data_IF_898920272117
#
_entry.id   IF_898920272117
#
_cell.length_a   1.000
_cell.length_b   1.000
_cell.length_c   1.000
_cell.angle_alpha   90.00
_cell.angle_beta   90.00
_cell.angle_gamma   90.00
#
_symmetry.space_group_name_H-M   'P 1'
#
loop_
_entity.id
_entity.type
_entity.pdbx_description
1 polymer ?
#
# COMPACT_ATOMS: atom_id res chain seq x y z
N UNK A 1 3.76 -27.72 -31.88
CA UNK A 1 5.29 -26.59 -31.65
C UNK A 1 5.17 -25.09 -31.20
N UNK A 2 4.16 -24.76 -31.52
CA UNK A 2 3.60 -23.16 -31.42
C UNK A 2 3.01 -22.80 -29.86
N UNK A 3 2.57 -24.07 -29.32
CA UNK A 3 1.99 -23.18 -27.76
C UNK A 3 3.15 -23.33 -26.95
N UNK A 4 4.38 -23.82 -27.15
CA UNK A 4 5.72 -23.90 -26.58
C UNK A 4 6.05 -22.38 -26.70
N UNK A 5 6.30 -22.29 -27.89
CA UNK A 5 7.36 -20.75 -28.06
C UNK A 5 5.96 -19.53 -28.06
N UNK A 6 5.08 -19.50 -27.85
CA UNK A 6 3.95 -18.47 -27.32
C UNK A 6 4.22 -18.87 -25.79
N UNK A 7 3.78 -19.70 -24.95
CA UNK A 7 4.16 -19.64 -23.19
C UNK A 7 5.67 -19.59 -22.99
N UNK A 8 6.79 -19.67 -23.76
CA UNK A 8 7.76 -19.15 -23.18
C UNK A 8 7.83 -17.50 -23.60
N UNK A 9 7.24 -17.44 -24.20
CA UNK A 9 6.86 -15.66 -24.31
C UNK A 9 6.71 -15.16 -23.80
N UNK A 10 4.70 -15.57 -22.92
CA UNK A 10 4.50 -15.58 -21.96
C UNK A 10 5.13 -15.14 -20.48
N UNK A 11 5.80 -16.66 -20.57
CA UNK A 11 6.61 -17.04 -19.13
C UNK A 11 7.95 -15.68 -19.11
N UNK A 12 8.33 -15.36 -19.94
CA UNK A 12 9.39 -14.27 -20.28
C UNK A 12 9.28 -12.84 -19.92
N UNK A 13 7.56 -12.34 -20.63
CA UNK A 13 7.30 -11.57 -19.83
C UNK A 13 6.29 -11.08 -18.97
N UNK A 14 5.98 -11.85 -18.06
CA UNK A 14 5.36 -12.72 -17.09
C UNK A 14 6.87 -12.23 -15.66
N UNK A 15 8.00 -13.27 -16.04
CA UNK A 15 8.69 -13.40 -15.71
C UNK A 15 10.04 -11.90 -15.50
N UNK A 16 9.59 -11.27 -17.01
CA UNK A 16 9.99 -9.88 -16.71
C UNK A 16 9.40 -8.92 -16.03
N UNK A 17 7.92 -8.72 -15.73
CA UNK A 17 7.08 -8.31 -15.12
C UNK A 17 7.37 -8.27 -13.76
N UNK A 18 7.31 -9.47 -13.25
CA UNK A 18 7.24 -9.85 -11.93
C UNK A 18 9.10 -9.78 -11.74
N UNK A 19 9.84 -9.77 -12.36
CA UNK A 19 11.44 -9.43 -12.18
C UNK A 19 11.48 -7.79 -12.15
N UNK A 20 10.76 -7.30 -12.88
CA UNK A 20 10.80 -5.43 -12.75
C UNK A 20 10.09 -5.00 -10.94
N UNK A 21 8.94 -5.81 -11.25
CA UNK A 21 8.37 -5.47 -9.59
C UNK A 21 9.12 -6.01 -8.60
N UNK A 22 10.06 -6.82 -8.58
CA UNK A 22 10.88 -7.70 -7.92
C UNK A 22 12.13 -6.95 -7.39
N UNK A 23 13.06 -6.33 -8.59
CA UNK A 23 14.14 -5.74 -8.78
C UNK A 23 13.57 -4.37 -7.84
N UNK A 24 12.38 -3.99 -8.29
CA UNK A 24 12.28 -2.21 -8.23
C UNK A 24 12.09 -2.58 -6.83
N UNK A 25 11.01 -3.70 -6.12
CA UNK A 25 11.56 -4.04 -4.60
C UNK A 25 12.50 -3.90 -4.04
N UNK A 26 13.16 -4.55 -4.36
CA UNK A 26 14.49 -4.98 -4.00
C UNK A 26 15.49 -3.66 -4.18
N UNK A 27 15.62 -2.90 -5.49
CA UNK A 27 16.61 -1.81 -5.57
C UNK A 27 16.38 -0.54 -4.76
N UNK A 28 14.97 -0.75 -4.29
CA UNK A 28 14.29 0.24 -3.30
C UNK A 28 15.19 -0.08 -1.76
N UNK A 29 15.64 -1.16 -1.22
CA UNK A 29 16.51 -1.31 -0.04
C UNK A 29 18.30 -0.59 -0.23
N UNK A 30 18.47 -1.01 -0.94
CA UNK A 30 19.70 -0.59 -1.43
C UNK A 30 20.36 0.99 -2.30
N UNK A 31 19.39 1.42 -2.66
CA UNK A 31 19.13 2.86 -3.12
C UNK A 31 19.13 4.01 -1.34
N UNK A 32 18.46 3.68 -0.88
CA UNK A 32 17.87 4.18 0.68
C UNK A 32 19.76 4.25 1.25
N UNK A 33 20.68 3.34 1.59
CA UNK A 33 21.53 3.08 1.87
C UNK A 33 22.96 3.63 1.38
N UNK A 34 22.70 3.27 -0.03
CA UNK A 34 23.56 4.45 -1.17
C UNK A 34 23.49 5.90 -0.57
N UNK A 35 21.78 6.28 -0.83
CA UNK A 35 21.76 8.08 -0.85
C UNK A 35 22.22 8.25 0.75
N UNK A 36 22.05 7.61 1.83
CA UNK A 36 22.80 7.71 3.02
C UNK A 36 24.10 7.80 3.33
N UNK A 37 24.62 6.83 2.28
CA UNK A 37 26.23 7.43 2.15
C UNK A 37 26.57 8.67 1.56
N UNK A 38 26.01 8.85 0.37
CA UNK A 38 26.39 9.86 -0.38
C UNK A 38 25.97 11.40 -0.05
N UNK A 39 25.00 11.33 1.25
CA UNK A 39 24.50 12.06 2.45
C UNK A 39 25.62 12.61 3.38
N UNK A 40 26.13 11.22 3.96
CA UNK A 40 27.29 11.56 5.03
C UNK A 40 28.56 12.09 4.21
N UNK A 41 28.82 12.46 2.98
CA UNK A 41 29.83 12.72 2.40
C UNK A 41 29.98 13.79 1.59
N UNK A 42 28.57 14.49 1.06
CA UNK A 42 28.90 15.69 0.91
C UNK A 42 28.21 16.97 2.05
N UNK A 43 28.79 17.73 2.44
CA UNK A 43 28.99 18.76 2.87
C UNK A 43 28.65 19.94 2.41
N UNK A 44 27.21 19.97 1.56
CA UNK A 44 27.24 21.16 0.75
C UNK A 44 25.23 20.90 0.33
N UNK A 45 25.07 22.70 -0.10
CA UNK A 45 23.19 23.32 -0.34
C UNK A 45 22.84 22.09 -0.80
N UNK A 46 21.33 21.71 -0.60
CA UNK A 46 20.43 21.23 -0.89
C UNK A 46 19.73 21.40 -2.50
N UNK A 47 20.02 20.65 -3.70
CA UNK A 47 19.37 20.57 -4.43
C UNK A 47 18.40 20.34 -4.83
N UNK A 48 16.92 20.89 -5.19
CA UNK A 48 15.54 19.71 -5.09
C UNK A 48 15.07 18.70 -5.70
N UNK A 49 14.40 18.28 -4.94
CA UNK A 49 14.21 16.86 -5.16
C UNK A 49 13.54 16.71 -6.50
N UNK A 50 13.90 16.65 -7.86
CA UNK A 50 13.55 16.80 -8.79
C UNK A 50 14.45 15.61 -9.66
N UNK A 51 14.10 14.18 -9.26
CA UNK A 51 14.31 13.03 -9.88
C UNK A 51 13.92 12.95 -11.24
N UNK A 52 14.57 12.58 -12.44
CA UNK A 52 14.29 12.20 -13.64
C UNK A 52 13.02 11.88 -13.98
N UNK A 53 12.29 12.26 -14.57
CA UNK A 53 10.53 11.80 -14.87
C UNK A 53 10.80 10.61 -15.97
N UNK A 54 10.90 9.39 -15.67
CA UNK A 54 11.04 8.74 -16.97
C UNK A 54 9.85 8.38 -17.54
N UNK A 55 9.53 8.53 -18.31
CA UNK A 55 7.70 8.67 -19.38
C UNK A 55 7.09 10.09 -18.97
N UNK A 56 7.49 11.27 -18.86
CA UNK A 56 7.08 12.28 -18.90
C UNK A 56 6.16 12.65 -20.08
N UNK A 57 5.48 12.21 -21.27
CA UNK A 57 4.70 12.21 -22.80
C UNK A 57 3.66 11.58 -21.98
N UNK A 58 3.90 10.18 -21.41
CA UNK A 58 2.36 9.83 -20.78
C UNK A 58 1.62 10.04 -19.61
N UNK A 59 2.83 10.94 -18.68
CA UNK A 59 2.38 11.64 -17.37
C UNK A 59 0.98 12.96 -17.97
N UNK A 60 2.10 13.73 -19.00
CA UNK A 60 0.99 14.73 -19.63
C UNK A 60 -0.10 14.14 -19.70
N UNK A 61 -0.05 13.15 -20.85
CA UNK A 61 -1.84 12.46 -21.78
C UNK A 61 -2.67 12.13 -20.48
N UNK A 62 -2.26 11.27 -19.54
CA UNK A 62 -2.89 10.73 -18.43
C UNK A 62 -3.40 12.16 -17.17
N UNK A 63 -2.77 12.76 -17.08
CA UNK A 63 -3.38 13.78 -16.21
C UNK A 63 -3.90 14.82 -17.20
N UNK A 64 -4.56 14.99 -17.59
CA UNK A 64 -5.32 15.99 -18.53
C UNK A 64 -6.47 14.50 -18.28
N UNK A 65 -6.63 13.65 -18.08
CA UNK A 65 -8.07 12.89 -17.77
C UNK A 65 -8.39 12.79 -16.45
N UNK A 66 -10.10 12.63 -16.10
CA UNK A 66 -10.14 12.54 -15.12
C UNK A 66 -9.91 11.15 -13.98
N UNK A 67 -9.41 10.29 -14.55
CA UNK A 67 -8.71 9.00 -13.98
C UNK A 67 -7.36 8.79 -13.94
N UNK A 68 -6.74 9.89 -14.37
CA UNK A 68 -5.08 10.08 -13.75
C UNK A 68 -5.16 11.55 -12.51
N UNK A 69 -5.94 11.88 -12.47
CA UNK A 69 -6.06 12.92 -11.43
C UNK A 69 -6.10 11.92 -10.22
N UNK A 70 -7.46 10.91 -10.01
CA UNK A 70 -8.09 10.28 -9.01
C UNK A 70 -7.34 8.93 -8.62
N UNK A 71 -6.34 8.78 -9.98
CA UNK A 71 -4.85 7.86 -9.86
C UNK A 71 -3.53 8.63 -8.64
N UNK A 72 -3.13 10.06 -9.62
CA UNK A 72 -2.55 10.78 -8.68
C UNK A 72 -2.63 10.85 -7.65
N UNK A 73 -3.97 11.54 -6.87
CA UNK A 73 -4.51 11.40 -5.26
C UNK A 73 -4.21 10.30 -4.99
N UNK A 74 -4.52 9.35 -5.24
CA UNK A 74 -4.20 8.18 -4.84
C UNK A 74 -2.68 7.44 -4.79
N UNK A 75 -1.67 8.04 -5.51
CA UNK A 75 -0.65 7.45 -5.50
C UNK A 75 0.31 8.04 -4.41
N UNK A 76 -0.13 9.83 -4.45
CA UNK A 76 0.34 10.56 -3.60
C UNK A 76 -0.01 10.20 -2.05
N UNK A 77 -1.25 9.96 -2.02
CA UNK A 77 -1.21 8.97 -0.35
C UNK A 77 -0.90 8.01 0.18
N UNK A 78 0.09 7.34 -1.18
CA UNK A 78 0.61 5.82 -0.38
C UNK A 78 2.41 6.42 -0.30
N UNK A 79 2.39 7.85 -1.02
CA UNK A 79 4.12 7.92 -0.41
C UNK A 79 5.20 7.52 -1.07
N UNK A 80 4.56 7.03 -2.37
CA UNK A 80 5.44 6.47 -3.57
C UNK A 80 5.94 7.12 -4.51
N UNK A 81 7.02 7.61 -4.52
CA UNK A 81 7.73 8.00 -5.89
C UNK A 81 7.29 7.98 -7.19
N UNK A 82 5.95 6.99 -7.58
CA UNK A 82 5.98 6.47 -8.96
C UNK A 82 4.74 7.51 -9.41
N UNK A 83 5.23 7.85 -10.93
CA UNK A 83 4.29 8.99 -11.81
C UNK A 83 3.27 8.27 -12.10
N UNK A 84 1.89 8.85 -12.06
CA UNK A 84 0.20 8.18 -12.68
C UNK A 84 1.01 7.16 -14.00
N UNK A 85 1.49 8.11 -15.19
CA UNK A 85 2.03 7.05 -16.47
C UNK A 85 3.25 5.58 -16.05
N UNK A 86 4.07 5.82 -15.01
CA UNK A 86 4.77 4.46 -14.75
C UNK A 86 3.74 3.62 -14.09
N UNK A 87 2.41 3.57 -13.37
CA UNK A 87 1.46 3.11 -12.61
C UNK A 87 0.53 2.31 -13.73
N UNK A 88 0.14 3.33 -15.15
CA UNK A 88 -0.55 3.38 -15.65
C UNK A 88 0.12 1.84 -16.67
N UNK A 89 1.52 2.26 -17.08
CA UNK A 89 2.32 1.26 -17.83
C UNK A 89 2.58 -0.18 -17.09
N UNK A 90 3.28 -0.19 -16.37
CA UNK A 90 3.02 -1.31 -15.37
C UNK A 90 2.08 -2.30 -15.38
N UNK A 91 0.85 -1.44 -14.93
CA UNK A 91 -0.14 -2.27 -15.04
C UNK A 91 -0.86 -3.10 -16.23
N UNK A 92 -0.79 -1.99 -17.29
CA UNK A 92 -1.19 -2.43 -18.60
C UNK A 92 -0.19 -3.68 -19.25
N UNK A 93 1.16 -3.18 -18.92
CA UNK A 93 1.96 -4.35 -19.31
C UNK A 93 1.56 -5.78 -18.38
N UNK A 94 1.31 -5.75 -17.17
CA UNK A 94 1.08 -6.78 -16.08
C UNK A 94 -0.44 -7.35 -16.61
N UNK A 95 -0.91 -6.52 -16.90
CA UNK A 95 -2.50 -7.34 -17.95
C UNK A 95 -2.29 -7.79 -19.03
N UNK A 96 -1.57 -7.77 -20.35
CA UNK A 96 -1.21 -7.79 -21.21
C UNK A 96 -0.21 -9.14 -20.83
N UNK A 97 0.76 -8.73 -20.13
CA UNK A 97 1.50 -10.60 -20.01
C UNK A 97 0.72 -11.82 -19.51
N UNK A 98 -0.25 -11.75 -18.29
CA UNK A 98 -1.36 -12.08 -17.90
C UNK A 98 -2.17 -12.79 -18.93
N UNK A 99 -2.59 -12.04 -19.74
CA UNK A 99 -3.47 -12.10 -20.87
C UNK A 99 -2.83 -13.28 -21.94
N UNK A 100 -1.97 -13.43 -22.42
CA UNK A 100 -0.45 -14.44 -22.83
C UNK A 100 -0.52 -15.50 -22.43
N UNK A 101 -0.50 -15.16 -21.28
CA UNK A 101 -0.34 -16.50 -20.18
C UNK A 101 -1.41 -17.61 -20.43
N UNK A 102 -2.28 -16.49 -20.16
CA UNK A 102 -3.46 -17.62 -19.91
C UNK A 102 -4.00 -18.01 -20.83
N UNK A 103 -3.53 -17.18 -22.04
CA UNK A 103 -4.50 -17.57 -23.16
C UNK A 103 -3.73 -18.84 -23.93
N UNK A 104 -2.47 -18.86 -23.37
CA UNK A 104 -1.09 -19.94 -24.14
C UNK A 104 -1.42 -21.26 -22.94
N UNK A 105 -1.89 -21.17 -21.94
CA UNK A 105 -1.39 -21.87 -20.71
C UNK A 105 -2.51 -22.69 -20.48
N UNK A 106 -4.18 -22.00 -20.18
CA UNK A 106 -5.09 -22.98 -19.95
C UNK A 106 -5.78 -22.50 -21.24
N UNK A 107 -6.54 -21.31 -21.84
CA UNK A 107 -7.11 -21.35 -23.16
C UNK A 107 -7.61 -19.79 -22.90
N UNK A 108 -7.97 -19.68 -24.48
CA UNK A 108 -8.31 -17.82 -24.99
C UNK A 108 -9.04 -17.55 -24.42
N UNK A 109 -10.20 -18.29 -23.76
CA UNK A 109 -11.01 -17.34 -23.07
C UNK A 109 -10.70 -16.78 -21.49
N UNK A 110 -9.22 -17.72 -20.88
CA UNK A 110 -9.32 -17.46 -19.45
C UNK A 110 -8.08 -15.63 -19.73
N UNK A 111 -7.80 -15.74 -21.37
CA UNK A 111 -6.68 -14.26 -21.41
C UNK A 111 -7.69 -13.20 -20.65
N UNK A 112 -8.80 -12.33 -21.03
CA UNK A 112 -9.84 -11.36 -20.56
C UNK A 112 -9.88 -11.28 -18.94
N UNK A 113 -10.16 -12.42 -18.38
CA UNK A 113 -10.13 -12.70 -17.22
C UNK A 113 -8.89 -12.76 -16.37
N UNK A 114 -8.00 -12.69 -16.72
CA UNK A 114 -6.60 -12.68 -16.54
C UNK A 114 -5.96 -10.97 -16.20
N UNK A 115 -6.32 -10.65 -17.31
CA UNK A 115 -6.06 -8.62 -17.48
C UNK A 115 -6.82 -8.25 -16.59
N UNK A 116 -8.60 -8.70 -16.28
CA UNK A 116 -9.38 -8.44 -15.13
C UNK A 116 -8.54 -8.23 -13.88
N UNK A 117 -8.28 -9.45 -13.48
CA UNK A 117 -7.78 -9.66 -12.14
C UNK A 117 -6.41 -9.38 -12.38
N UNK A 118 -5.40 -8.62 -13.34
CA UNK A 118 -4.26 -8.06 -13.31
C UNK A 118 -4.55 -6.38 -12.68
N UNK A 119 -5.65 -5.74 -13.23
CA UNK A 119 -6.13 -4.72 -12.96
C UNK A 119 -6.12 -4.72 -11.46
N UNK A 120 -7.49 -5.03 -11.08
CA UNK A 120 -8.09 -5.60 -10.14
C UNK A 120 -6.78 -5.40 -8.90
N UNK A 121 -6.19 -6.78 -8.82
CA UNK A 121 -4.91 -6.66 -8.13
C UNK A 121 -4.01 -5.28 -7.83
N UNK A 122 -3.44 -4.50 -8.93
CA UNK A 122 -2.66 -3.72 -8.80
C UNK A 122 -3.27 -2.18 -8.15
N UNK A 123 -4.64 -2.45 -8.34
CA UNK A 123 -5.71 -1.29 -7.66
C UNK A 123 -5.67 -1.87 -6.10
N UNK A 124 -5.73 -3.16 -5.58
CA UNK A 124 -5.75 -3.43 -4.39
C UNK A 124 -4.21 -3.70 -4.03
N UNK A 125 -3.10 -3.25 -4.72
CA UNK A 125 -1.94 -3.42 -3.39
C UNK A 125 -1.93 -2.31 -3.38
N UNK A 126 -2.34 -0.85 -4.49
CA UNK A 126 -2.04 0.27 -4.24
C UNK A 126 -2.34 0.53 -2.68
N UNK A 127 -4.08 0.18 -2.16
CA UNK A 127 -4.73 0.46 -1.45
C UNK A 127 -4.37 0.08 -0.16
N UNK A 128 -3.36 -1.01 -0.37
CA UNK A 128 -2.69 -1.81 0.59
C UNK A 128 -1.49 -1.52 1.41
N UNK A 129 -0.66 -0.78 -0.06
CA UNK A 129 0.49 0.07 0.48
C UNK A 129 0.08 1.17 1.18
N UNK A 130 -1.23 2.15 0.74
CA UNK A 130 -1.47 3.18 2.00
C UNK A 130 -2.07 2.84 3.14
N UNK A 131 -2.71 1.58 3.37
CA UNK A 131 -3.26 1.23 4.32
C UNK A 131 -2.07 0.50 5.38
N UNK A 132 -0.80 0.34 4.77
CA UNK A 132 0.35 -0.55 5.63
C UNK A 132 1.34 0.22 6.08
N UNK A 133 1.15 1.54 5.26
CA UNK A 133 1.39 3.46 5.83
C UNK A 133 0.87 3.71 7.04
N UNK A 134 -0.28 4.12 6.86
CA UNK A 134 -1.15 4.60 7.80
C UNK A 134 -0.98 3.46 9.22
N UNK A 135 -1.20 1.90 8.96
CA UNK A 135 -0.74 1.60 10.09
C UNK A 135 0.41 1.10 10.49
N UNK A 136 1.55 2.04 10.12
CA UNK A 136 3.08 1.74 10.41
C UNK A 136 3.04 3.18 11.58
N UNK A 137 2.13 3.86 10.84
CA UNK A 137 2.06 5.39 11.33
C UNK A 137 1.21 5.13 13.08
N UNK A 138 0.31 4.26 12.91
CA UNK A 138 -0.50 3.98 13.85
C UNK A 138 0.46 3.45 15.36
N UNK A 139 1.02 2.26 14.81
CA UNK A 139 1.82 2.00 15.41
C UNK A 139 2.74 2.29 16.45
N UNK A 140 3.29 3.36 15.65
CA UNK A 140 4.21 4.54 16.39
C UNK A 140 3.84 5.46 17.15
N UNK A 141 2.49 5.83 17.37
CA UNK A 141 1.64 7.18 18.36
C UNK A 141 2.15 6.72 19.91
N UNK A 142 2.10 5.17 20.37
CA UNK A 142 2.42 4.91 21.51
C UNK A 142 3.83 5.87 21.75
N UNK A 143 4.73 5.54 20.97
CA UNK A 143 6.63 6.61 20.80
C UNK A 143 6.14 7.68 21.12
N UNK A 144 5.23 8.44 19.91
CA UNK A 144 5.04 9.28 19.60
C UNK A 144 4.58 10.59 20.89
N UNK A 145 3.71 9.60 21.72
CA UNK A 145 3.07 10.50 22.74
C UNK A 145 3.88 10.46 24.02
N UNK A 146 5.05 9.42 23.79
CA UNK A 146 5.73 9.43 24.97
C UNK A 146 6.53 10.95 24.77
N UNK A 147 7.56 10.60 23.49
CA UNK A 147 8.22 11.55 23.28
C UNK A 147 7.41 13.19 23.57
N UNK A 148 6.42 13.59 22.88
CA UNK A 148 5.50 14.88 23.45
C UNK A 148 5.26 14.53 24.97
N UNK A 149 4.97 14.03 25.75
CA UNK A 149 4.62 13.87 27.17
C UNK A 149 6.53 14.34 27.94
N UNK A 150 7.14 13.71 27.39
CA UNK A 150 8.45 13.73 28.11
C UNK A 150 8.99 15.26 27.92
N UNK A 151 9.00 15.84 26.57
CA UNK A 151 9.53 16.53 26.31
C UNK A 151 8.65 18.45 27.04
N UNK A 152 7.47 17.69 26.84
CA UNK A 152 6.57 18.97 27.73
C UNK A 152 6.22 19.01 28.77
N UNK A 153 6.89 17.61 29.76
CA UNK A 153 7.29 17.39 31.41
C UNK A 153 8.32 18.64 31.38
N UNK A 154 9.29 18.30 30.79
CA UNK A 154 10.84 19.33 30.49
C UNK A 154 10.66 20.58 30.40
N UNK A 155 9.35 21.20 30.23
CA UNK A 155 8.51 22.54 29.61
C UNK A 155 8.70 22.93 28.66
N UNK A 156 9.26 21.90 27.59
CA UNK A 156 9.50 22.45 26.19
C UNK A 156 8.14 22.86 25.46
N UNK A 157 8.12 23.96 24.53
CA UNK A 157 6.56 24.29 24.08
C UNK A 157 6.41 23.15 22.88
N UNK A 158 5.22 23.07 23.03
CA UNK A 158 4.80 21.67 22.27
C UNK A 158 5.15 21.75 20.70
N UNK A 159 5.49 23.35 20.31
CA UNK A 159 5.98 23.17 18.72
C UNK A 159 7.52 22.39 18.80
N UNK A 160 8.26 23.05 19.87
CA UNK A 160 9.45 22.40 20.24
C UNK A 160 9.53 20.79 20.24
N UNK A 161 8.75 20.42 21.04
CA UNK A 161 8.22 18.62 21.16
C UNK A 161 7.80 18.20 19.88
N UNK A 162 7.39 18.39 19.24
CA UNK A 162 6.94 18.63 17.68
C UNK A 162 8.30 18.11 16.63
N UNK A 163 8.91 19.21 16.82
CA UNK A 163 10.43 19.27 16.13
C UNK A 163 11.29 17.79 16.19
N UNK A 164 10.85 17.94 17.99
CA UNK A 164 11.94 17.05 18.30
C UNK A 164 11.61 15.35 17.91
N UNK A 165 10.38 15.36 17.87
CA UNK A 165 9.87 13.95 17.55
C UNK A 165 9.90 13.64 15.86
N UNK A 166 10.02 14.86 14.91
CA UNK A 166 10.29 14.48 14.00
C UNK A 166 11.84 14.02 13.71
N UNK A 167 12.36 14.61 14.12
CA UNK A 167 13.90 13.86 14.12
C UNK A 167 14.01 12.42 15.00
N UNK A 168 13.75 12.40 15.88
CA UNK A 168 13.59 11.08 16.70
C UNK A 168 13.10 10.11 16.00
N UNK A 169 11.75 10.15 15.39
CA UNK A 169 11.19 9.07 14.59
C UNK A 169 11.55 8.40 13.82
N UNK A 170 11.52 7.21 13.29
CA UNK A 170 11.56 6.51 12.09
C UNK A 170 9.93 6.97 11.14
N UNK A 171 10.67 7.12 9.74
CA UNK A 171 9.59 6.69 8.64
C UNK A 171 8.49 5.48 9.23
N UNK A 172 7.04 6.23 8.54
CA UNK A 172 6.55 6.99 8.12
C UNK A 172 6.03 8.42 9.22
N UNK A 173 6.36 7.96 10.39
CA UNK A 173 5.81 9.38 11.49
C UNK A 173 6.49 10.63 11.36
N UNK A 174 8.30 9.94 11.49
CA UNK A 174 8.78 11.45 11.65
C UNK A 174 9.08 12.09 10.43
N UNK A 175 9.06 11.52 8.86
CA UNK A 175 8.25 12.04 7.59
C UNK A 175 7.17 13.16 7.70
N UNK A 176 6.18 12.45 8.48
CA UNK A 176 5.02 13.33 8.45
C UNK A 176 4.67 14.35 9.68
N UNK A 177 5.55 14.02 10.56
CA UNK A 177 5.87 15.36 12.04
C UNK A 177 6.80 16.28 11.25
N UNK A 178 7.41 15.88 10.33
CA UNK A 178 8.54 16.91 9.65
C UNK A 178 8.07 18.03 8.45
N UNK A 179 6.68 17.77 8.18
CA UNK A 179 5.36 18.64 7.68
C UNK A 179 4.95 19.94 8.46
N UNK A 180 4.71 18.45 9.61
CA UNK A 180 4.10 19.70 10.66
C UNK A 180 4.79 20.67 11.17
N UNK A 181 6.21 20.56 11.55
CA UNK A 181 6.82 21.04 12.30
C UNK A 181 7.66 22.33 11.04
N UNK A 182 7.91 22.15 9.74
CA UNK A 182 8.06 22.91 8.83
C UNK A 182 7.06 24.13 8.80
N UNK A 183 5.47 23.47 8.75
CA UNK A 183 4.44 24.52 8.71
C UNK A 183 4.32 25.12 9.55
N UNK A 184 4.76 24.83 11.21
CA UNK A 184 4.69 25.55 12.17
C UNK A 184 5.45 26.88 11.95
N UNK A 185 7.34 26.12 11.62
CA UNK A 185 7.81 27.04 11.13
C UNK A 185 7.56 28.58 10.60
N UNK A 186 6.98 28.21 9.72
CA UNK A 186 6.56 29.31 8.72
C UNK A 186 5.26 30.15 9.39
N UNK A 187 4.72 29.57 10.15
CA UNK A 187 3.67 30.32 10.88
C UNK A 187 2.21 29.94 11.02
N UNK A 188 2.42 28.60 10.83
CA UNK A 188 0.59 28.05 10.59
C UNK A 188 0.24 27.67 12.27
N UNK A 189 -0.40 27.56 12.48
CA UNK A 189 -1.06 27.21 13.92
C UNK A 189 -0.90 25.70 14.19
N UNK A 190 -0.66 25.41 15.51
CA UNK A 190 -0.93 23.78 15.94
C UNK A 190 -1.96 23.60 15.28
N UNK A 191 -3.36 23.80 15.50
CA UNK A 191 -4.36 23.50 15.83
C UNK A 191 -5.20 22.90 13.83
N UNK A 192 -4.72 23.77 13.55
CA UNK A 192 -4.56 23.63 11.23
C UNK A 192 -3.58 22.62 11.23
N UNK A 193 -2.12 22.49 11.26
CA UNK A 193 -1.44 21.65 11.15
C UNK A 193 -1.35 20.40 12.02
N UNK A 194 -2.02 20.23 12.74
CA UNK A 194 -2.41 18.96 13.47
C UNK A 194 -3.90 18.26 12.99
N UNK A 195 -5.08 19.21 12.28
CA UNK A 195 -6.20 18.64 12.08
C UNK A 195 -5.58 18.31 10.69
N UNK A 196 -4.46 18.77 9.64
CA UNK A 196 -4.43 18.47 8.17
C UNK A 196 -3.47 17.06 8.55
N UNK A 197 -2.52 17.23 9.54
CA UNK A 197 -2.12 15.65 9.34
C UNK A 197 -2.97 14.61 9.88
N UNK A 198 -4.21 14.79 10.42
CA UNK A 198 -5.25 13.87 10.96
C UNK A 198 -6.01 13.36 9.26
N UNK A 199 -6.57 14.48 8.57
CA UNK A 199 -6.92 14.63 7.69
C UNK A 199 -5.93 13.40 6.17
N UNK A 200 -4.59 13.79 6.08
CA UNK A 200 -3.58 12.93 5.76
C UNK A 200 -4.00 12.05 6.14
N UNK A 201 -3.58 11.25 6.92
CA UNK A 201 -3.66 9.86 7.79
C UNK A 201 -4.84 9.88 8.65
N UNK A 202 -5.92 9.51 7.99
CA UNK A 202 -7.29 9.22 8.82
C UNK A 202 -7.17 8.03 9.70
N UNK A 203 -7.19 7.74 10.85
CA UNK A 203 -7.29 7.44 12.03
C UNK A 203 -8.04 7.75 13.25
N UNK A 204 -8.75 6.52 14.02
CA UNK A 204 -9.60 6.99 15.17
C UNK A 204 -8.74 7.05 16.33
N UNK A 205 -7.40 6.99 16.32
CA UNK A 205 -6.59 6.68 17.25
C UNK A 205 -5.32 8.29 16.87
N UNK A 206 -5.37 8.71 15.87
CA UNK A 206 -4.72 10.15 15.26
C UNK A 206 -5.69 11.12 15.76
N UNK A 207 -6.48 10.69 15.50
CA UNK A 207 -8.00 12.16 15.81
C UNK A 207 -7.95 12.37 16.88
N UNK A 208 -8.04 11.15 18.10
CA UNK A 208 -7.96 10.92 19.64
C UNK A 208 -6.98 12.05 20.39
N UNK A 209 -5.57 11.35 19.67
CA UNK A 209 -4.68 12.51 19.43
C UNK A 209 -4.13 13.44 19.50
N UNK A 210 -4.58 14.01 17.90
CA UNK A 210 -4.98 15.49 17.97
C UNK A 210 -5.75 16.14 18.66
N UNK A 211 -6.74 16.03 18.86
CA UNK A 211 -8.16 16.60 19.95
C UNK A 211 -7.48 16.47 21.15
N UNK A 212 -6.90 15.59 21.68
CA UNK A 212 -6.23 15.69 22.80
C UNK A 212 -5.11 17.07 22.71
N UNK A 213 -4.46 16.88 22.12
CA UNK A 213 -3.05 17.86 22.25
C UNK A 213 -3.71 19.26 21.68
N UNK A 214 -4.12 19.23 20.72
CA UNK A 214 -5.17 21.24 20.92
C UNK A 214 -5.83 21.30 22.22
N UNK A 215 -6.64 20.53 22.36
CA UNK A 215 -7.28 21.32 23.84
C UNK A 215 -6.56 21.18 25.14
N UNK A 216 -5.42 19.91 25.29
CA UNK A 216 -4.63 20.79 26.48
C UNK A 216 -3.30 21.58 26.14
N UNK A 217 -3.20 21.85 24.98
CA UNK A 217 -2.05 23.19 24.55
C UNK A 217 -2.88 24.84 24.64
N UNK A 218 -4.22 24.21 24.46
CA UNK A 218 -5.50 25.63 24.84
C UNK A 218 -5.57 26.12 26.39
N UNK A 219 -5.74 24.90 27.18
CA UNK A 219 -5.52 24.85 28.48
C UNK A 219 -4.23 25.05 29.48
N UNK A 220 -3.16 24.41 29.07
CA UNK A 220 -1.88 24.42 29.61
C UNK A 220 -1.63 24.23 30.59
N UNK A 221 -2.80 23.44 31.27
CA UNK A 221 -1.89 22.49 32.40
C UNK A 221 -2.10 21.34 32.90
N UNK A 222 -2.70 20.47 31.93
CA UNK A 222 -2.69 19.11 31.74
C UNK A 222 -2.43 18.09 30.31
N UNK A 223 -1.32 18.65 29.88
CA UNK A 223 -0.54 17.79 28.65
C UNK A 223 -0.80 16.65 29.14
N UNK A 224 -0.03 16.51 30.15
CA UNK A 224 0.83 14.99 30.57
C UNK A 224 0.17 14.19 30.58
N UNK A 225 -0.42 14.73 31.74
CA UNK A 225 -1.81 13.46 32.19
C UNK A 225 -2.86 13.04 31.11
N UNK A 226 -3.24 14.04 30.15
CA UNK A 226 -3.98 13.31 28.93
C UNK A 226 -2.78 12.27 27.93
N UNK A 227 -1.51 12.87 27.92
CA UNK A 227 -0.65 11.84 27.20
C UNK A 227 -0.34 10.77 27.78
N UNK A 228 -0.65 10.80 28.48
CA UNK A 228 -0.04 9.24 29.65
C UNK A 228 -1.35 8.64 29.84
N UNK A 229 -2.65 8.95 29.65
CA UNK A 229 -3.71 8.35 29.62
C UNK A 229 -3.79 7.42 27.76
N UNK A 230 -4.02 8.36 27.44
CA UNK A 230 -3.74 8.00 25.74
C UNK A 230 -2.31 7.00 25.73
N UNK A 231 -1.32 6.94 26.20
CA UNK A 231 -0.89 6.15 25.89
C UNK A 231 -1.06 4.90 26.06
N UNK A 232 -1.44 4.25 27.13
CA UNK A 232 -2.11 3.18 27.82
C UNK A 232 -2.84 2.75 27.16
N UNK A 233 -4.14 3.30 26.76
CA UNK A 233 -5.13 3.13 26.02
C UNK A 233 -4.87 2.97 24.14
N UNK A 234 -3.80 3.79 23.91
CA UNK A 234 -3.28 3.43 22.79
C UNK A 234 -2.29 1.38 22.67
N UNK A 235 -1.24 1.35 23.79
CA UNK A 235 -1.05 0.07 24.14
C UNK A 235 -1.94 -1.07 24.01
N UNK A 236 -2.58 -0.59 25.17
CA UNK A 236 -4.29 -1.83 25.28
C UNK A 236 -4.06 -2.54 23.78
N UNK A 237 -4.81 -1.28 23.01
CA UNK A 237 -5.54 -1.48 21.59
C UNK A 237 -4.04 -2.00 20.52
N UNK A 238 -3.20 -1.76 20.57
CA UNK A 238 -1.82 -2.58 19.99
C UNK A 238 -1.50 -3.64 20.30
N UNK A 239 -2.01 -4.33 21.36
CA UNK A 239 -1.69 -5.60 21.71
C UNK A 239 -3.60 -6.57 21.98
N UNK A 240 -4.23 -5.78 21.69
CA UNK A 240 -5.65 -6.63 21.03
C UNK A 240 -5.75 -6.79 19.47
N UNK A 241 -4.88 -5.63 19.08
CA UNK A 241 -4.93 -5.88 17.53
C UNK A 241 -3.89 -6.77 17.29
N UNK A 242 -2.65 -7.01 18.07
CA UNK A 242 -1.93 -8.08 17.84
C UNK A 242 -2.44 -9.66 18.24
N UNK A 243 -2.92 -9.75 19.08
CA UNK A 243 -3.92 -10.98 19.26
C UNK A 243 -5.24 -11.14 17.87
N UNK A 244 -6.13 -10.36 17.92
CA UNK A 244 -6.96 -10.64 17.11
C UNK A 244 -6.46 -10.99 14.99
N UNK A 245 -4.90 -10.07 15.15
CA UNK A 245 -4.69 -10.75 13.71
C UNK A 245 -3.67 -11.92 14.17
N UNK A 246 -3.16 -12.24 14.87
CA UNK A 246 -2.74 -13.72 14.92
C UNK A 246 -3.65 -14.94 14.52
N UNK A 247 -4.89 -14.78 14.92
CA UNK A 247 -6.19 -15.52 15.30
C UNK A 247 -6.71 -15.49 13.38
N UNK A 248 -6.58 -14.27 13.13
CA UNK A 248 -6.82 -13.89 12.16
C UNK A 248 -5.67 -14.74 10.34
N UNK A 249 -4.70 -14.80 10.83
CA UNK A 249 -3.59 -15.21 10.11
C UNK A 249 -4.19 -16.67 9.63
N UNK A 250 -4.18 -17.32 10.53
CA UNK A 250 -4.73 -18.75 9.69
C UNK A 250 -6.01 -18.81 8.66
N UNK A 251 -7.34 -17.79 8.74
CA UNK A 251 -8.04 -17.24 7.96
C UNK A 251 -7.62 -17.14 6.52
N UNK A 252 -6.90 -15.96 6.70
CA UNK A 252 -6.00 -15.73 5.68
C UNK A 252 -5.10 -16.63 5.04
N UNK A 253 -4.44 -17.31 5.64
CA UNK A 253 -3.42 -18.57 4.87
C UNK A 253 -4.53 -19.14 4.08
N UNK A 254 -6.21 -19.80 4.79
CA UNK A 254 -7.10 -20.70 4.00
C UNK A 254 -7.28 -19.78 2.77
N UNK A 255 -7.60 -18.42 2.73
CA UNK A 255 -8.07 -17.79 1.72
C UNK A 255 -7.63 -17.35 0.60
N UNK A 256 -5.95 -17.91 0.74
CA UNK A 256 -5.02 -18.05 -0.59
C UNK A 256 -5.12 -19.46 -1.02
N UNK A 257 -4.64 -20.42 -0.37
CA UNK A 257 -4.52 -21.29 -0.60
C UNK A 257 -5.71 -22.06 -1.29
N UNK A 258 -6.99 -21.87 -1.19
CA UNK A 258 -8.03 -22.09 -1.86
C UNK A 258 -8.00 -22.16 -3.63
N UNK A 259 -8.29 -21.06 -3.62
CA UNK A 259 -8.20 -20.63 -4.79
C UNK A 259 -6.75 -20.73 -5.63
N UNK A 260 -5.58 -21.20 -4.72
CA UNK A 260 -4.27 -21.58 -5.43
C UNK A 260 -4.25 -22.99 -5.52
N UNK A 261 -4.85 -23.78 -5.13
CA UNK A 261 -4.80 -24.94 -5.17
C UNK A 261 -5.96 -25.64 -6.91
N UNK A 262 -7.42 -24.24 -6.35
CA UNK A 262 -8.32 -24.84 -7.84
C UNK A 262 -7.45 -23.90 -9.03
N UNK A 263 -6.39 -23.02 -9.41
CA UNK A 263 -5.83 -22.55 -10.14
C UNK A 263 -4.91 -23.53 -10.70
N UNK A 264 -4.15 -24.16 -9.70
CA UNK A 264 -3.21 -25.16 -9.95
C UNK A 264 -4.11 -26.99 -10.55
N UNK A 265 -4.77 -27.16 -9.88
CA UNK A 265 -6.07 -28.31 -10.74
C UNK A 265 -6.29 -28.11 -12.33
N UNK A 266 -6.48 -26.73 -12.27
CA UNK A 266 -6.98 -26.40 -14.15
C UNK A 266 -5.60 -26.71 -14.55
N UNK A 267 -4.42 -26.26 -14.20
CA UNK A 267 -3.22 -26.39 -14.95
C UNK A 267 -3.05 -27.77 -14.76
N UNK A 268 -3.39 -28.64 -13.93
CA UNK A 268 -2.71 -29.95 -14.14
C UNK A 268 -3.61 -30.49 -14.98
N UNK A 269 -5.02 -30.36 -14.76
CA UNK A 269 -6.02 -30.96 -15.95
C UNK A 269 -5.02 -30.80 -17.45
N UNK A 270 -4.67 -29.76 -17.58
CA UNK A 270 -4.18 -28.87 -19.09
C UNK A 270 -3.18 -29.84 -19.56
N UNK A 271 -2.22 -30.12 -18.00
CA UNK A 271 -1.10 -30.86 -18.26
C UNK A 271 -1.11 -32.25 -18.60
N UNK A 272 -2.00 -32.91 -18.03
CA UNK A 272 -2.38 -34.09 -18.03
C UNK A 272 -3.43 -34.65 -19.21
N UNK A 273 -3.81 -33.67 -20.01
CA UNK A 273 -4.83 -33.66 -21.17
C UNK A 273 -4.73 -32.48 -21.58
N UNK A 274 -4.29 -32.44 -22.84
CA UNK A 274 -3.71 -30.95 -23.41
C UNK A 274 -5.47 -30.83 -24.39
N UNK A 275 -5.08 -29.80 -24.07
CA UNK A 275 -6.99 -29.06 -24.92
C UNK A 275 -8.37 -29.24 -24.08
N UNK A 276 -8.24 -29.94 -22.76
CA UNK A 276 -9.12 -30.37 -22.40
C UNK A 276 -10.04 -29.14 -21.56
N UNK A 277 -9.27 -28.32 -21.33
CA UNK A 277 -9.85 -26.39 -20.67
C UNK A 277 -10.43 -26.26 -22.38
N UNK A 278 -9.94 -26.16 -23.28
CA UNK A 278 -10.44 -25.69 -24.84
C UNK A 278 -11.31 -26.61 -25.45
N UNK A 279 -11.48 -27.27 -24.94
CA UNK A 279 -12.84 -28.28 -25.29
C UNK A 279 -14.20 -28.17 -23.88
N UNK A 280 -13.67 -27.66 -22.86
CA UNK A 280 -14.51 -27.25 -22.08
C UNK A 280 -15.41 -25.90 -22.58
N UNK A 281 -14.58 -25.22 -22.87
CA UNK A 281 -14.71 -24.01 -22.97
C UNK A 281 -15.55 -23.05 -24.40
N UNK A 282 -15.23 -24.26 -25.07
CA UNK A 282 -16.05 -23.90 -26.32
C UNK A 282 -17.29 -24.04 -26.59
N UNK A 283 -17.54 -25.08 -25.53
CA UNK A 283 -19.51 -25.00 -24.93
C UNK A 283 -20.11 -23.89 -25.10
N UNK A 284 -21.24 -23.51 -24.72
CA UNK A 284 -21.45 -22.08 -24.11
C UNK A 284 -21.97 -22.60 -22.70
N UNK A 285 -22.29 -23.65 -22.52
CA UNK A 285 -22.97 -24.39 -20.83
C UNK A 285 -20.97 -24.22 -20.05
N UNK A 286 -20.39 -24.51 -20.91
CA UNK A 286 -18.78 -24.64 -20.48
C UNK A 286 -18.40 -23.41 -19.87
N UNK A 287 -18.74 -22.05 -20.63
CA UNK A 287 -18.17 -20.72 -20.74
C UNK A 287 -18.71 -21.02 -19.44
N UNK A 288 -20.01 -20.29 -19.05
CA UNK A 288 -21.04 -20.39 -18.37
C UNK A 288 -20.41 -20.75 -16.71
N UNK A 289 -20.20 -21.89 -17.01
CA UNK A 289 -20.08 -22.64 -15.10
C UNK A 289 -19.05 -22.22 -15.05
N UNK A 290 -17.59 -21.82 -15.53
CA UNK A 290 -16.41 -21.18 -15.91
C UNK A 290 -16.43 -19.70 -14.70
N UNK A 291 -17.93 -18.87 -15.64
CA UNK A 291 -17.83 -17.46 -14.73
C UNK A 291 -18.45 -17.42 -13.58
N UNK A 292 -19.51 -18.82 -13.68
CA UNK A 292 -20.52 -18.64 -12.36
C UNK A 292 -19.08 -19.20 -11.13
N UNK A 293 -18.37 -20.11 -11.61
CA UNK A 293 -17.45 -20.59 -10.60
C UNK A 293 -16.34 -19.12 -9.91
N UNK A 294 -15.64 -18.39 -11.10
CA UNK A 294 -14.92 -17.59 -10.85
C UNK A 294 -16.15 -16.33 -9.68
N UNK A 295 -17.31 -15.78 -9.78
CA UNK A 295 -18.44 -15.52 -9.29
C UNK A 295 -18.51 -16.37 -8.01
N UNK A 296 -18.33 -16.97 -7.86
CA UNK A 296 -18.73 -17.81 -6.54
C UNK A 296 -17.24 -17.73 -5.85
N UNK A 297 -16.03 -18.29 -6.51
CA UNK A 297 -14.54 -17.89 -5.86
C UNK A 297 -14.53 -16.19 -5.48
N UNK A 298 -15.11 -15.41 -5.70
CA UNK A 298 -14.47 -13.64 -5.59
C UNK A 298 -15.68 -13.66 -4.54
N UNK A 299 -16.84 -14.33 -4.74
CA UNK A 299 -17.60 -13.87 -3.63
C UNK A 299 -17.01 -14.41 -2.46
N UNK A 300 -16.00 -16.01 -2.27
CA UNK A 300 -15.77 -16.22 -1.27
C UNK A 300 -14.88 -15.52 -0.68
N UNK A 301 -14.15 -15.06 -1.32
CA UNK A 301 -12.70 -14.08 -1.24
C UNK A 301 -12.89 -13.07 -0.90
N UNK A 302 -13.86 -12.34 -1.50
CA UNK A 302 -14.33 -11.19 -0.74
C UNK A 302 -15.40 -11.19 0.64
N UNK A 303 -15.67 -12.28 1.15
CA UNK A 303 -16.85 -13.12 2.41
C UNK A 303 -15.63 -12.75 3.00
N UNK A 304 -14.59 -13.70 2.97
CA UNK A 304 -13.32 -13.68 3.95
C UNK A 304 -12.38 -12.64 3.73
N UNK A 305 -12.21 -11.64 2.88
CA UNK A 305 -12.03 -10.64 3.45
C UNK A 305 -12.44 -9.33 3.94
N UNK A 306 -13.82 -9.66 3.78
CA UNK A 306 -14.75 -8.54 4.90
C UNK A 306 -14.58 -9.19 5.83
N UNK A 307 -14.39 -10.49 6.37
CA UNK A 307 -14.81 -11.00 7.65
C UNK A 307 -13.25 -10.75 8.37
N UNK A 308 -12.20 -10.80 7.63
CA UNK A 308 -11.04 -10.16 8.13
C UNK A 308 -11.00 -9.25 8.39
N UNK A 309 -11.60 -7.96 7.76
CA UNK A 309 -11.57 -6.08 8.28
C UNK A 309 -12.51 -5.84 8.88
N UNK A 310 -13.17 -6.80 9.95
CA UNK A 310 -13.57 -6.20 10.60
C UNK A 310 -12.97 -6.35 12.14
N UNK A 311 -12.85 -4.83 11.89
CA UNK A 311 -12.01 -4.61 13.11
C UNK A 311 -12.64 -4.35 14.40
N UNK A 312 -12.27 -4.46 15.98
CA UNK A 312 -12.85 -3.90 17.26
C UNK A 312 -12.79 -2.56 17.33
#
# INVERSE_FOLDING_TARGET
MDHLATAALGATLVCGALGVVGVHTYVRGKEQQRALIDRLSETGPLPGTGRARRFAGVDRRLRTTSLGRKLELRLAATGLEITPGEFFVYTAGAAAGLWVIAASFLAAFFGPIAAVVAVWGAFAFLSWQRQKRIERFINQLPELSRILANATQAGLALRTALGMAADEMEAPAGEELAKVAAKLAVGHSIDDALEELAERLPSRELVVLVTTLVLSNRAGGTVVSSLRNLTQTLEERKETRREVRTQLSQVTVTAYVVPLLGIGTLLLMNRISAGSLDRMTSSFWGQAAVVVAFCLYGIGFFLIRRMSKIDV
#
